data_IF_248069571417
#
_entry.id   IF_248069571417
#
_cell.length_a   1.000
_cell.length_b   1.000
_cell.length_c   1.000
_cell.angle_alpha   90.00
_cell.angle_beta   90.00
_cell.angle_gamma   90.00
#
_symmetry.space_group_name_H-M   'P 1'
#
loop_
_entity.id
_entity.type
_entity.pdbx_description
1 polymer ?
#
# COMPACT_ATOMS: atom_id res chain seq x y z
N UNK A 1 40.87 -4.86 -15.96
CA UNK A 1 41.52 -5.13 -16.67
C UNK A 1 41.49 -4.04 -18.06
N UNK A 2 42.41 -3.42 -18.71
CA UNK A 2 42.29 -2.60 -19.97
C UNK A 2 43.65 -2.64 -20.48
N UNK A 3 43.66 -3.22 -21.67
CA UNK A 3 44.53 -3.44 -22.52
C UNK A 3 44.97 -2.04 -23.72
N UNK A 4 45.69 -2.16 -23.77
CA UNK A 4 45.91 -1.10 -24.91
C UNK A 4 46.59 -1.34 -25.56
N UNK A 5 46.16 -1.45 -26.99
CA UNK A 5 46.77 -1.57 -28.07
C UNK A 5 48.19 -0.58 -28.28
N UNK A 6 49.43 -0.86 -28.37
CA UNK A 6 50.16 -0.13 -29.25
C UNK A 6 50.32 -0.35 -30.37
N UNK A 7 49.75 1.03 -31.53
CA UNK A 7 50.01 1.22 -32.55
C UNK A 7 50.92 1.27 -32.91
N UNK A 8 51.98 1.63 -32.59
CA UNK A 8 53.52 1.50 -33.51
C UNK A 8 54.22 0.11 -33.74
N UNK A 9 53.49 -0.58 -32.49
CA UNK A 9 54.62 -2.02 -32.02
C UNK A 9 53.66 -3.28 -32.99
N UNK A 10 52.25 -2.32 -33.49
CA UNK A 10 51.54 -3.31 -33.94
C UNK A 10 51.69 -3.08 -35.87
N UNK A 11 52.01 -1.84 -35.78
CA UNK A 11 52.23 -2.14 -37.39
C UNK A 11 53.69 -2.19 -38.01
N UNK A 12 54.51 -2.32 -36.91
CA UNK A 12 55.80 -3.13 -36.94
C UNK A 12 55.70 -4.60 -37.13
N UNK A 13 54.88 -4.94 -36.27
CA UNK A 13 54.95 -6.40 -36.53
C UNK A 13 53.71 -6.65 -37.31
N UNK A 14 53.03 -5.97 -38.30
CA UNK A 14 52.37 -6.24 -39.43
C UNK A 14 50.92 -6.92 -38.98
N UNK A 15 50.55 -6.18 -37.24
CA UNK A 15 49.43 -6.77 -36.63
C UNK A 15 48.11 -5.81 -36.65
N UNK A 16 47.04 -6.35 -36.77
CA UNK A 16 45.84 -5.03 -36.48
C UNK A 16 45.38 -5.00 -35.26
N UNK A 17 44.36 -4.59 -35.11
CA UNK A 17 43.87 -4.58 -33.58
C UNK A 17 43.28 -5.06 -33.21
N UNK A 18 42.56 -5.98 -34.66
CA UNK A 18 41.42 -7.08 -34.44
C UNK A 18 42.00 -8.54 -33.88
N UNK A 19 43.66 -8.03 -34.98
CA UNK A 19 44.20 -9.46 -34.51
C UNK A 19 44.22 -9.48 -32.78
N UNK A 20 44.77 -9.02 -32.57
CA UNK A 20 45.32 -8.19 -30.74
C UNK A 20 44.13 -8.97 -30.21
N UNK A 21 42.86 -8.42 -30.60
CA UNK A 21 41.94 -8.35 -29.69
C UNK A 21 41.18 -10.13 -29.65
N UNK A 22 41.42 -10.48 -31.25
CA UNK A 22 40.89 -11.92 -31.23
C UNK A 22 41.94 -12.78 -30.67
N UNK A 23 43.34 -12.49 -30.25
CA UNK A 23 44.20 -13.50 -29.16
C UNK A 23 43.62 -13.29 -28.19
N UNK A 24 43.70 -12.12 -27.28
CA UNK A 24 43.28 -11.43 -26.22
C UNK A 24 41.90 -12.30 -25.48
N UNK A 25 40.98 -12.63 -26.53
CA UNK A 25 39.91 -13.03 -26.09
C UNK A 25 39.98 -14.06 -26.29
N UNK A 26 40.85 -15.24 -27.05
CA UNK A 26 40.66 -16.17 -27.40
C UNK A 26 41.70 -16.93 -25.99
N UNK A 27 42.42 -16.17 -25.65
CA UNK A 27 42.70 -16.57 -24.13
C UNK A 27 42.37 -16.22 -22.94
N UNK A 28 41.41 -15.43 -23.08
CA UNK A 28 40.43 -15.39 -21.90
C UNK A 28 38.85 -16.01 -21.90
N UNK A 29 37.71 -14.91 -22.19
CA UNK A 29 36.41 -15.98 -22.32
C UNK A 29 36.00 -16.93 -23.39
N UNK A 30 36.94 -16.87 -24.01
CA UNK A 30 37.10 -17.59 -25.32
C UNK A 30 36.59 -16.19 -26.40
N UNK A 31 36.91 -16.55 -27.65
CA UNK A 31 36.46 -15.54 -28.93
C UNK A 31 35.58 -16.44 -29.65
N UNK A 32 34.05 -15.62 -30.30
CA UNK A 32 33.13 -16.52 -31.02
C UNK A 32 33.80 -16.50 -32.05
N UNK A 33 33.86 -17.41 -32.87
CA UNK A 33 34.07 -17.50 -34.36
C UNK A 33 33.39 -17.60 -35.64
N UNK A 34 32.29 -18.79 -34.94
CA UNK A 34 31.18 -19.11 -35.94
C UNK A 34 29.85 -19.52 -35.25
N UNK A 35 28.74 -19.83 -35.92
CA UNK A 35 27.61 -21.11 -35.36
C UNK A 35 27.97 -21.86 -36.23
N UNK A 36 27.66 -23.43 -35.51
CA UNK A 36 27.70 -24.66 -35.98
C UNK A 36 26.05 -24.91 -36.07
N UNK A 37 25.07 -24.76 -37.18
CA UNK A 37 23.79 -25.37 -37.26
C UNK A 37 23.66 -26.91 -36.78
N UNK A 38 23.21 -27.57 -35.95
CA UNK A 38 22.96 -29.25 -35.50
C UNK A 38 21.27 -29.47 -34.83
N UNK A 39 20.74 -29.86 -35.70
CA UNK A 39 18.69 -30.38 -35.18
C UNK A 39 18.47 -29.36 -35.10
N UNK A 40 18.46 -28.41 -35.86
CA UNK A 40 17.88 -27.09 -35.86
C UNK A 40 18.11 -26.36 -34.45
N UNK A 41 18.96 -26.37 -33.73
CA UNK A 41 19.71 -25.53 -32.90
C UNK A 41 20.86 -24.98 -33.65
N UNK A 42 20.96 -23.51 -33.30
CA UNK A 42 22.67 -22.87 -33.14
C UNK A 42 23.37 -23.03 -32.04
N UNK A 43 24.95 -23.35 -32.58
CA UNK A 43 25.70 -23.47 -31.48
C UNK A 43 26.93 -22.95 -31.46
N UNK A 44 27.00 -22.30 -30.51
CA UNK A 44 28.20 -21.35 -30.69
C UNK A 44 29.62 -21.87 -31.00
N UNK A 45 30.29 -21.90 -31.84
CA UNK A 45 31.53 -21.85 -32.18
C UNK A 45 32.67 -20.61 -31.22
N UNK A 46 33.16 -21.35 -30.22
CA UNK A 46 34.16 -20.84 -29.74
C UNK A 46 35.60 -20.89 -29.34
N UNK A 47 36.26 -19.77 -30.18
CA UNK A 47 37.87 -20.48 -30.06
C UNK A 47 38.50 -20.16 -28.72
N UNK A 48 39.15 -20.56 -27.79
CA UNK A 48 39.76 -20.68 -25.95
C UNK A 48 41.12 -21.25 -26.63
N UNK A 49 42.06 -20.73 -26.14
CA UNK A 49 43.43 -21.70 -25.62
C UNK A 49 42.91 -22.45 -25.03
N UNK A 50 43.68 -23.80 -25.36
CA UNK A 50 43.81 -24.72 -24.55
C UNK A 50 44.44 -25.09 -22.92
N UNK A 51 44.81 -24.21 -22.75
CA UNK A 51 45.62 -23.41 -20.99
C UNK A 51 44.18 -23.27 -20.16
N UNK A 52 43.51 -22.44 -21.30
CA UNK A 52 42.97 -21.35 -20.29
C UNK A 52 41.40 -22.27 -20.25
N UNK A 53 40.98 -23.27 -21.36
CA UNK A 53 39.88 -24.38 -21.45
C UNK A 53 40.29 -25.35 -20.03
N UNK A 54 41.37 -25.73 -19.96
CA UNK A 54 41.81 -26.79 -19.00
C UNK A 54 41.80 -26.32 -17.60
N UNK A 55 41.61 -25.14 -17.51
CA UNK A 55 41.72 -23.69 -16.10
C UNK A 55 40.18 -23.84 -15.88
N UNK A 56 39.52 -23.29 -16.77
CA UNK A 56 37.72 -23.01 -16.84
C UNK A 56 37.46 -25.02 -16.09
N UNK A 57 37.93 -25.67 -16.81
CA UNK A 57 37.44 -27.15 -16.76
C UNK A 57 37.57 -27.82 -15.15
N UNK A 58 39.14 -26.83 -14.91
CA UNK A 58 39.35 -27.17 -13.17
C UNK A 58 38.46 -26.75 -12.40
N UNK A 59 38.19 -25.28 -12.40
CA UNK A 59 37.39 -24.34 -11.90
C UNK A 59 38.40 -23.52 -11.31
N UNK A 60 39.70 -23.19 -11.93
CA UNK A 60 40.73 -22.45 -11.56
C UNK A 60 40.62 -21.08 -12.44
N UNK A 61 40.62 -20.00 -11.65
CA UNK A 61 41.33 -18.64 -12.54
C UNK A 61 42.52 -18.42 -13.05
N UNK A 62 42.29 -17.96 -14.33
CA UNK A 62 43.57 -17.39 -14.80
C UNK A 62 44.19 -16.20 -14.21
N UNK A 63 45.30 -16.16 -13.72
CA UNK A 63 46.38 -15.11 -13.13
C UNK A 63 46.12 -13.71 -14.05
N UNK A 64 45.59 -12.75 -13.66
CA UNK A 64 45.55 -11.40 -14.42
C UNK A 64 47.36 -11.18 -15.13
N UNK A 65 48.03 -11.58 -14.07
CA UNK A 65 49.65 -11.23 -14.82
C UNK A 65 49.95 -12.05 -15.95
N UNK A 66 49.30 -13.11 -16.24
CA UNK A 66 49.81 -14.54 -17.30
C UNK A 66 49.01 -13.34 -18.81
N UNK A 67 47.91 -12.73 -18.70
CA UNK A 67 47.81 -12.15 -19.96
C UNK A 67 48.79 -11.12 -20.66
N UNK A 68 49.87 -11.05 -20.02
CA UNK A 68 51.44 -10.26 -20.41
C UNK A 68 52.05 -11.20 -21.37
N UNK A 69 51.63 -12.66 -20.71
CA UNK A 69 52.41 -13.57 -21.93
C UNK A 69 51.93 -14.58 -22.95
N UNK A 70 50.64 -14.00 -23.22
CA UNK A 70 49.90 -14.94 -24.03
C UNK A 70 50.34 -14.62 -25.37
N UNK A 71 50.97 -15.54 -26.08
CA UNK A 71 51.73 -15.96 -27.12
C UNK A 71 50.72 -15.46 -28.33
N UNK A 72 51.21 -14.23 -28.96
CA UNK A 72 50.28 -14.01 -30.19
C UNK A 72 51.05 -14.35 -31.72
N UNK A 73 50.82 -14.88 -32.93
CA UNK A 73 51.33 -15.39 -34.12
C UNK A 73 51.47 -14.02 -35.26
N UNK A 74 52.68 -13.44 -35.26
CA UNK A 74 53.22 -12.66 -36.28
C UNK A 74 53.38 -12.95 -37.93
N UNK A 75 52.94 -12.86 -38.84
CA UNK A 75 52.43 -12.60 -39.87
C UNK A 75 53.65 -12.82 -40.66
N UNK A 76 54.84 -13.32 -39.96
CA UNK A 76 56.45 -13.33 -40.43
C UNK A 76 56.73 -14.63 -39.42
N UNK A 77 55.91 -15.12 -39.18
CA UNK A 77 55.76 -16.57 -38.58
C UNK A 77 56.72 -16.79 -37.09
N UNK A 78 56.92 -15.58 -36.46
CA UNK A 78 57.39 -15.21 -35.27
C UNK A 78 56.33 -15.45 -34.17
N UNK A 79 56.76 -15.78 -32.95
CA UNK A 79 56.04 -15.12 -31.49
C UNK A 79 56.19 -14.05 -31.17
N UNK A 80 55.41 -13.27 -30.62
CA UNK A 80 55.49 -11.98 -29.68
C UNK A 80 54.35 -11.90 -28.78
N UNK A 81 54.78 -11.63 -27.88
CA UNK A 81 53.74 -11.55 -26.61
C UNK A 81 53.15 -10.59 -26.45
N UNK A 82 51.62 -10.71 -25.58
CA UNK A 82 50.24 -9.18 -25.48
C UNK A 82 50.90 -8.13 -25.19
N UNK A 83 52.38 -8.69 -23.80
CA UNK A 83 52.31 -7.61 -23.31
C UNK A 83 53.90 -6.52 -24.22
N UNK A 84 54.28 -7.36 -24.98
CA UNK A 84 55.62 -6.61 -26.39
C UNK A 84 54.28 -5.91 -27.04
N UNK A 85 53.48 -6.18 -27.08
CA UNK A 85 52.74 -5.52 -28.63
C UNK A 85 51.14 -4.23 -27.76
N UNK A 86 51.22 -4.24 -26.47
CA UNK A 86 50.30 -3.58 -25.84
C UNK A 86 50.77 -3.36 -24.54
N UNK A 87 49.80 -1.72 -24.02
CA UNK A 87 49.97 -1.80 -22.43
C UNK A 87 49.06 -2.03 -21.22
N UNK A 88 49.39 -2.85 -20.68
CA UNK A 88 48.07 -3.52 -19.57
C UNK A 88 48.18 -2.50 -18.21
N UNK A 89 47.12 -1.97 -18.27
CA UNK A 89 46.49 -1.19 -17.15
C UNK A 89 45.42 -2.06 -16.27
N UNK A 90 45.96 -2.18 -15.32
CA UNK A 90 44.75 -2.43 -13.77
C UNK A 90 44.27 -1.10 -13.30
N UNK A 91 42.58 -1.17 -13.77
CA UNK A 91 41.95 0.11 -13.25
C UNK A 91 40.44 -0.99 -13.09
N UNK A 92 39.67 0.19 -11.64
CA UNK A 92 38.74 -0.23 -11.67
C UNK A 92 37.53 0.55 -12.52
N UNK A 93 36.54 -0.68 -13.48
CA UNK A 93 35.69 -0.02 -13.77
C UNK A 93 34.30 -0.82 -13.37
N UNK A 94 33.00 0.33 -13.80
CA UNK A 94 32.04 -0.50 -13.31
C UNK A 94 31.27 -1.40 -13.89
N UNK A 95 31.01 -2.62 -12.89
CA UNK A 95 30.86 -3.91 -13.38
C UNK A 95 29.78 -4.10 -14.07
N UNK A 96 28.57 -3.21 -13.84
CA UNK A 96 27.19 -3.22 -14.13
C UNK A 96 27.22 -1.81 -14.48
N UNK A 97 26.37 -1.21 -15.67
CA UNK A 97 25.79 0.39 -15.26
C UNK A 97 24.81 0.15 -15.58
N UNK A 98 23.85 0.51 -14.54
CA UNK A 98 22.64 0.52 -14.33
C UNK A 98 22.37 1.91 -15.16
N UNK A 99 21.01 1.89 -16.10
CA UNK A 99 20.51 3.09 -16.43
C UNK A 99 18.74 2.73 -15.38
N UNK A 100 18.44 4.35 -14.82
CA UNK A 100 16.69 4.45 -15.00
C UNK A 100 16.49 5.82 -15.59
N UNK A 101 15.33 5.66 -16.46
CA UNK A 101 15.17 6.94 -17.29
C UNK A 101 15.90 7.13 -18.10
N UNK A 102 17.17 6.77 -19.14
CA UNK A 102 18.10 6.58 -20.06
C UNK A 102 19.26 7.48 -18.81
N UNK A 103 18.87 7.73 -17.82
CA UNK A 103 20.12 8.24 -16.69
C UNK A 103 20.86 7.44 -16.20
N UNK A 104 22.16 7.61 -15.78
CA UNK A 104 23.12 6.15 -15.15
C UNK A 104 22.46 6.51 -13.61
N UNK A 105 22.38 5.47 -12.93
CA UNK A 105 21.62 4.32 -11.55
C UNK A 105 22.22 3.95 -10.99
N UNK A 106 22.62 4.73 -9.51
CA UNK A 106 23.20 3.70 -8.77
C UNK A 106 21.77 3.25 -7.52
N UNK A 107 22.01 1.68 -7.37
CA UNK A 107 20.62 1.78 -6.53
C UNK A 107 21.28 1.13 -4.86
N UNK A 108 20.86 1.79 -4.25
CA UNK A 108 20.67 1.40 -2.77
C UNK A 108 20.05 0.58 -2.19
N UNK A 109 20.03 -0.43 -1.97
CA UNK A 109 18.46 -1.29 -1.47
C UNK A 109 18.85 -1.13 0.49
N UNK A 110 17.88 -0.69 1.05
CA UNK A 110 17.77 -0.58 2.30
C UNK A 110 16.91 -1.55 3.03
N UNK A 111 16.88 -2.19 3.92
CA UNK A 111 16.25 -2.91 4.69
C UNK A 111 16.11 -2.21 5.83
N UNK A 112 14.88 -1.45 6.37
CA UNK A 112 14.28 -1.15 7.29
C UNK A 112 14.43 -2.08 8.62
N UNK A 113 15.17 -2.06 10.06
CA UNK A 113 14.61 -3.10 11.39
C UNK A 113 12.94 -3.21 11.34
N UNK A 114 12.75 -4.57 11.83
CA UNK A 114 11.38 -4.50 12.19
C UNK A 114 10.36 -4.32 13.10
N UNK A 115 11.08 -3.31 13.99
CA UNK A 115 10.72 -2.04 15.02
C UNK A 115 10.40 -1.18 14.34
N UNK A 116 10.80 -0.74 13.18
CA UNK A 116 10.96 0.33 12.58
C UNK A 116 9.61 0.77 11.50
N UNK A 117 8.38 1.56 11.10
CA UNK A 117 7.80 1.56 9.89
C UNK A 117 8.33 2.16 8.94
N UNK A 118 7.71 1.61 6.94
CA UNK A 118 8.51 2.02 6.47
C UNK A 118 8.31 3.30 5.85
N UNK A 119 7.10 4.35 6.68
CA UNK A 119 6.94 6.02 6.64
C UNK A 119 8.14 6.34 7.09
N UNK A 120 8.09 6.11 9.01
CA UNK A 120 9.50 6.26 9.47
C UNK A 120 10.94 6.15 8.57
N UNK A 121 11.51 5.35 8.24
CA UNK A 121 12.58 4.92 7.23
C UNK A 121 12.80 5.38 6.39
N UNK A 122 11.59 6.15 5.34
CA UNK A 122 11.67 7.03 4.59
C UNK A 122 11.81 8.67 4.29
N UNK A 123 11.14 8.40 5.53
CA UNK A 123 11.24 10.30 5.90
C UNK A 123 12.57 10.42 6.98
N UNK A 124 13.42 9.59 7.53
CA UNK A 124 14.79 9.31 7.87
C UNK A 124 15.79 9.77 6.93
N UNK A 125 15.53 8.64 5.53
CA UNK A 125 16.53 8.81 4.42
C UNK A 125 15.87 9.89 3.85
N UNK A 126 15.15 10.11 3.89
CA UNK A 126 14.82 11.98 2.85
C UNK A 126 15.82 13.47 3.71
N UNK A 127 15.38 13.03 4.98
CA UNK A 127 16.16 13.87 6.10
C UNK A 127 17.58 13.77 6.12
N UNK A 128 17.76 12.57 5.47
CA UNK A 128 19.55 12.22 5.24
C UNK A 128 19.97 12.65 4.19
N UNK A 129 19.30 12.66 3.62
CA UNK A 129 19.57 12.70 1.72
C UNK A 129 19.48 14.32 1.63
N UNK A 130 18.94 15.04 1.80
CA UNK A 130 18.64 16.43 2.21
C UNK A 130 19.88 16.85 2.98
N UNK A 131 20.05 16.59 4.36
CA UNK A 131 21.12 16.73 4.62
C UNK A 131 22.42 16.53 3.78
N UNK A 132 22.97 15.77 3.29
CA UNK A 132 23.91 15.94 2.65
C UNK A 132 24.07 16.25 1.40
N UNK A 133 22.76 16.63 0.89
CA UNK A 133 23.00 17.17 -0.17
C UNK A 133 23.08 19.08 0.29
N UNK A 134 23.12 19.60 1.61
CA UNK A 134 23.38 20.71 1.80
C UNK A 134 24.95 20.93 2.13
N UNK A 135 25.08 19.56 2.94
CA UNK A 135 26.89 19.27 3.20
C UNK A 135 27.73 19.28 1.81
N UNK A 136 27.15 18.75 0.89
CA UNK A 136 27.83 19.23 -0.79
C UNK A 136 28.21 17.64 -0.58
N UNK A 137 27.98 16.55 -0.05
CA UNK A 137 28.38 15.21 -0.53
C UNK A 137 27.49 14.61 -1.65
N UNK A 138 26.46 15.27 -2.38
CA UNK A 138 25.82 15.20 -2.74
C UNK A 138 25.49 16.09 -4.12
N UNK A 139 26.58 15.67 -5.31
CA UNK A 139 26.77 16.58 -6.81
C UNK A 139 25.07 17.12 -6.76
N UNK A 140 25.40 19.05 -7.11
CA UNK A 140 23.88 19.09 -8.05
C UNK A 140 23.02 18.79 -8.96
N UNK A 141 24.09 17.83 -9.94
CA UNK A 141 23.34 16.80 -10.73
C UNK A 141 22.89 15.84 -10.54
N UNK A 142 23.22 15.28 -9.10
CA UNK A 142 22.83 13.77 -9.25
C UNK A 142 21.02 13.82 -8.26
N UNK A 143 20.51 13.22 -9.02
CA UNK A 143 18.77 13.32 -8.56
C UNK A 143 18.83 12.12 -7.77
N UNK A 144 18.34 12.37 -6.59
CA UNK A 144 18.04 10.90 -5.73
C UNK A 144 16.26 10.91 -5.35
N UNK A 145 15.97 9.67 -6.08
CA UNK A 145 14.75 9.47 -5.96
C UNK A 145 14.47 8.26 -4.82
N UNK A 146 13.73 8.02 -4.14
CA UNK A 146 13.67 7.18 -3.14
C UNK A 146 12.01 6.38 -3.29
N UNK A 147 12.89 5.00 -4.03
CA UNK A 147 11.69 4.26 -4.92
C UNK A 147 11.46 2.87 -4.20
N UNK A 148 10.32 2.43 -4.05
CA UNK A 148 10.43 0.65 -3.77
C UNK A 148 8.06 0.53 -2.97
N UNK A 149 8.10 -0.05 -2.47
CA UNK A 149 6.61 -0.23 -1.56
C UNK A 149 6.32 0.82 -1.05
N UNK A 150 7.20 1.51 -0.35
CA UNK A 150 6.91 2.76 0.42
C UNK A 150 6.65 3.81 -0.56
N UNK A 151 7.24 4.01 -1.99
CA UNK A 151 6.31 5.32 -3.00
C UNK A 151 5.07 5.15 -2.78
N UNK A 152 4.88 3.46 -3.21
CA UNK A 152 3.40 3.21 -3.86
C UNK A 152 2.60 3.63 -2.61
N UNK A 153 2.64 2.97 -1.57
CA UNK A 153 2.12 3.47 -0.20
C UNK A 153 1.85 4.56 0.07
N UNK A 154 2.57 5.66 -0.12
CA UNK A 154 2.56 6.93 0.04
C UNK A 154 1.95 7.88 -0.67
N UNK A 155 1.58 7.80 -2.48
CA UNK A 155 0.60 7.74 -3.34
C UNK A 155 -0.34 7.43 -3.18
N UNK A 156 -0.95 6.08 -2.74
CA UNK A 156 -2.30 5.35 -2.08
C UNK A 156 -2.89 6.61 -0.46
N UNK A 157 -2.25 6.58 -0.19
CA UNK A 157 -2.17 7.20 0.97
C UNK A 157 -2.83 8.86 1.09
N UNK A 158 -2.15 9.44 -0.11
CA UNK A 158 -2.28 10.79 -0.38
C UNK A 158 -3.34 10.75 -1.42
N UNK A 159 -3.27 9.83 -2.27
CA UNK A 159 -5.20 9.32 -2.49
C UNK A 159 -6.02 9.19 -1.82
N UNK A 160 -6.23 8.16 -1.11
CA UNK A 160 -7.25 8.30 -0.14
C UNK A 160 -7.25 9.66 1.25
N UNK A 161 -6.36 9.64 1.71
CA UNK A 161 -6.87 10.38 3.13
C UNK A 161 -6.18 11.72 2.64
N UNK A 162 -5.41 12.29 1.88
CA UNK A 162 -4.63 13.82 1.61
C UNK A 162 -3.50 13.64 1.84
N UNK A 163 -2.38 14.62 1.64
CA UNK A 163 -0.75 15.09 1.50
C UNK A 163 -1.15 15.60 2.96
N UNK A 164 -2.15 15.38 4.09
CA UNK A 164 -1.38 15.84 5.52
C UNK A 164 -1.79 17.38 5.72
N UNK A 165 -2.73 17.91 4.30
CA UNK A 165 -2.69 19.28 4.45
C UNK A 165 -4.66 19.40 4.49
N UNK A 166 -4.89 20.59 4.87
CA UNK A 166 -6.55 20.79 4.78
C UNK A 166 -6.97 20.57 3.23
N UNK A 167 -6.41 21.06 2.16
CA UNK A 167 -6.69 21.03 0.97
C UNK A 167 -6.65 19.69 -0.04
N UNK A 168 -5.59 18.59 0.60
CA UNK A 168 -5.13 17.13 0.06
C UNK A 168 -6.66 16.38 0.37
N UNK A 169 -7.09 16.93 2.32
CA UNK A 169 -8.09 16.04 2.57
C UNK A 169 -9.29 16.35 1.89
N UNK A 170 -9.86 17.61 1.31
CA UNK A 170 -10.91 18.06 0.19
C UNK A 170 -10.77 17.32 -0.99
N UNK A 171 -9.60 16.92 -1.63
CA UNK A 171 -9.43 16.43 -2.55
C UNK A 171 -9.20 15.36 -2.47
N UNK A 172 -9.13 14.00 -1.19
CA UNK A 172 -8.93 12.69 -0.93
C UNK A 172 -10.42 12.09 -1.57
N UNK A 173 -10.33 10.75 -1.47
CA UNK A 173 -11.46 9.90 -1.75
C UNK A 173 -12.37 9.53 -0.41
N UNK A 174 -11.59 9.52 0.21
CA UNK A 174 -12.44 8.97 1.62
C UNK A 174 -13.25 10.36 2.11
N UNK A 175 -12.96 11.98 2.04
CA UNK A 175 -13.67 13.20 1.76
C UNK A 175 -15.01 12.95 0.80
N UNK A 176 -14.33 12.45 -0.59
CA UNK A 176 -15.16 12.50 -1.93
C UNK A 176 -16.13 11.25 -1.48
N UNK A 177 -16.01 10.37 -1.00
CA UNK A 177 -17.05 8.96 -0.85
C UNK A 177 -17.82 9.14 0.57
N UNK A 178 -17.70 10.63 1.62
CA UNK A 178 -18.37 10.98 2.54
C UNK A 178 -19.22 12.36 2.00
N UNK A 179 -18.88 12.85 1.10
CA UNK A 179 -19.45 13.77 0.45
C UNK A 179 -20.55 13.19 -0.42
N UNK A 180 -20.11 12.18 -1.32
CA UNK A 180 -21.30 11.45 -2.13
C UNK A 180 -22.66 10.39 -1.15
N UNK A 181 -22.17 10.13 -0.27
CA UNK A 181 -22.97 9.39 0.74
C UNK A 181 -23.59 10.53 1.59
N UNK A 182 -23.25 11.67 2.00
CA UNK A 182 -23.88 13.11 2.45
C UNK A 182 -24.62 13.25 1.27
N UNK A 183 -24.16 13.42 0.36
CA UNK A 183 -25.57 14.35 -1.01
C UNK A 183 -26.58 12.97 -1.27
N UNK A 184 -26.33 11.51 -1.33
CA UNK A 184 -26.96 10.53 -1.66
C UNK A 184 -28.29 10.34 -0.41
N UNK A 185 -27.41 10.31 0.91
CA UNK A 185 -28.69 10.71 1.77
C UNK A 185 -29.64 11.94 1.72
N UNK A 186 -28.58 13.31 1.89
CA UNK A 186 -29.39 14.39 1.60
C UNK A 186 -31.05 14.41 0.42
N UNK A 187 -30.66 13.53 -0.19
CA UNK A 187 -31.82 13.14 -1.67
C UNK A 187 -32.62 12.21 -1.14
N UNK A 188 -31.91 10.89 -0.24
CA UNK A 188 -33.18 10.01 -0.10
C UNK A 188 -33.79 10.52 1.66
N UNK A 189 -33.59 11.51 2.15
CA UNK A 189 -34.22 11.95 3.34
C UNK A 189 -34.71 13.42 3.24
N UNK A 190 -34.72 13.74 1.74
CA UNK A 190 -35.05 14.91 1.49
C UNK A 190 -34.76 16.18 2.54
N UNK A 191 -33.45 16.08 3.11
CA UNK A 191 -33.30 16.99 4.18
C UNK A 191 -31.94 16.93 4.75
N UNK A 192 -31.17 18.12 4.61
CA UNK A 192 -29.58 18.74 5.42
C UNK A 192 -29.14 18.05 6.43
N UNK A 193 -29.87 18.34 7.42
CA UNK A 193 -29.79 17.99 8.49
C UNK A 193 -29.89 16.38 9.02
N UNK A 194 -30.41 15.54 8.51
CA UNK A 194 -30.92 14.11 8.70
C UNK A 194 -29.23 13.25 8.49
N UNK A 195 -28.80 13.43 7.39
CA UNK A 195 -27.46 13.19 6.77
C UNK A 195 -25.85 13.47 7.67
N UNK A 196 -26.60 14.98 8.56
CA UNK A 196 -25.57 15.03 9.61
C UNK A 196 -25.32 14.30 10.60
N UNK A 197 -26.60 13.72 11.22
CA UNK A 197 -27.20 13.49 12.31
C UNK A 197 -26.63 12.06 11.89
N UNK A 198 -26.72 10.98 10.81
CA UNK A 198 -26.09 9.93 10.48
C UNK A 198 -24.48 9.88 10.44
N UNK A 199 -23.91 10.98 9.46
CA UNK A 199 -22.27 10.85 9.44
C UNK A 199 -22.10 11.57 10.81
N UNK A 200 -22.32 11.43 11.62
CA UNK A 200 -21.78 11.57 13.04
C UNK A 200 -21.14 10.63 13.91
N UNK A 201 -22.00 9.01 13.13
CA UNK A 201 -21.56 8.27 13.88
C UNK A 201 -20.16 7.48 13.04
N UNK A 202 -19.76 8.23 12.11
CA UNK A 202 -18.79 7.75 11.21
C UNK A 202 -17.30 7.69 12.03
N UNK A 203 -16.99 9.35 12.58
CA UNK A 203 -16.09 9.53 13.33
C UNK A 203 -15.77 8.16 14.40
N UNK A 204 -16.53 7.89 14.58
CA UNK A 204 -16.68 7.12 16.17
C UNK A 204 -16.22 5.68 15.73
N UNK A 205 -16.74 4.92 14.68
CA UNK A 205 -16.29 3.83 14.19
C UNK A 205 -15.04 4.06 13.50
N UNK A 206 -14.48 5.22 13.04
CA UNK A 206 -12.78 5.60 12.66
C UNK A 206 -12.03 5.47 14.04
N UNK A 207 -12.59 5.70 14.98
CA UNK A 207 -11.80 6.00 16.40
C UNK A 207 -11.77 3.81 17.38
N UNK A 208 -13.17 3.39 16.81
CA UNK A 208 -13.33 1.42 16.96
C UNK A 208 -12.03 0.77 16.04
N UNK A 209 -12.00 1.79 14.52
CA UNK A 209 -11.12 0.40 13.76
C UNK A 209 -9.79 0.84 14.45
N UNK A 210 -9.63 2.51 14.87
CA UNK A 210 -8.43 2.43 15.30
C UNK A 210 -7.79 1.56 16.32
N UNK A 211 -8.91 1.87 17.44
CA UNK A 211 -8.56 0.66 18.85
C UNK A 211 -8.43 -1.11 18.29
N UNK A 212 -8.74 -1.18 17.41
CA UNK A 212 -8.57 -2.37 17.18
C UNK A 212 -7.78 -3.10 16.24
N UNK A 213 -6.97 -1.96 15.59
CA UNK A 213 -5.87 -2.54 15.01
C UNK A 213 -4.84 -2.39 15.59
N UNK A 214 -5.07 -1.68 16.63
CA UNK A 214 -3.91 -1.09 17.87
C UNK A 214 -4.00 -2.49 18.96
N UNK A 215 -5.53 -2.83 18.90
CA UNK A 215 -4.97 -4.04 20.12
C UNK A 215 -4.90 -5.26 19.51
N UNK A 216 -4.71 -5.14 17.82
CA UNK A 216 -4.15 -6.68 17.05
C UNK A 216 -3.07 -6.56 16.88
N UNK A 217 -2.45 -4.92 17.09
CA UNK A 217 -0.55 -5.24 17.28
C UNK A 217 -0.26 -5.99 18.42
N UNK A 218 -1.05 -4.97 19.79
CA UNK A 218 -0.79 -5.36 21.03
C UNK A 218 -0.52 -7.03 20.92
N UNK A 219 -1.94 -7.75 20.51
CA UNK A 219 -1.82 -9.54 20.25
C UNK A 219 -0.74 -9.74 19.65
N UNK A 220 -0.13 -9.40 18.58
CA UNK A 220 0.73 -9.53 17.77
C UNK A 220 1.87 -9.65 18.42
N UNK A 221 2.27 -8.39 19.35
CA UNK A 221 3.78 -8.13 20.20
C UNK A 221 3.75 -9.36 21.26
N UNK A 222 2.20 -9.89 21.29
CA UNK A 222 2.27 -10.83 22.87
C UNK A 222 2.56 -12.37 21.86
N UNK A 223 2.43 -12.59 20.92
CA UNK A 223 2.33 -13.95 20.22
C UNK A 223 3.59 -13.87 18.95
N UNK A 224 4.21 -15.02 19.10
CA UNK A 224 5.79 -14.73 18.47
C UNK A 224 4.73 -15.23 17.07
N UNK A 225 4.16 -15.49 16.79
CA UNK A 225 3.52 -16.00 15.28
C UNK A 225 2.93 -15.44 14.46
N UNK A 226 2.28 -14.40 14.82
CA UNK A 226 1.55 -13.56 14.09
C UNK A 226 2.65 -12.24 13.86
N UNK A 227 2.65 -11.61 12.25
CA UNK A 227 3.30 -10.58 11.72
C UNK A 227 2.42 -9.35 12.15
N UNK A 228 3.89 -8.42 12.43
CA UNK A 228 3.16 -6.93 12.82
C UNK A 228 2.21 -6.70 11.98
N UNK A 229 1.03 -5.79 12.42
CA UNK A 229 0.29 -5.64 11.11
C UNK A 229 0.55 -3.69 11.23
N UNK A 230 0.79 -3.17 9.99
CA UNK A 230 1.09 -2.20 9.61
C UNK A 230 -0.38 -1.50 9.06
N UNK A 231 -0.52 -0.03 8.80
CA UNK A 231 -1.65 0.85 8.33
C UNK A 231 -0.85 0.39 6.59
N UNK A 232 -0.86 -0.47 5.98
CA UNK A 232 -1.06 -0.87 4.75
C UNK A 232 -2.69 -0.36 3.79
N UNK A 233 -2.21 -0.02 2.70
CA UNK A 233 -3.58 0.30 1.28
C UNK A 233 -4.74 -0.61 1.63
N UNK A 234 -4.79 -1.99 2.42
CA UNK A 234 -5.83 -2.74 2.59
C UNK A 234 -6.85 -2.24 3.78
N UNK A 235 -6.18 -1.99 4.67
CA UNK A 235 -5.93 -1.28 5.99
C UNK A 235 -6.97 -0.45 6.19
N UNK A 236 -6.20 0.84 4.76
CA UNK A 236 -7.03 2.00 4.32
C UNK A 236 -8.45 1.70 3.52
N UNK A 237 -8.54 0.66 3.29
CA UNK A 237 -9.81 0.32 2.65
C UNK A 237 -10.84 0.00 3.31
N UNK A 238 -10.17 -0.64 4.09
CA UNK A 238 -10.98 -1.14 5.34
C UNK A 238 -12.06 0.01 6.08
N UNK A 239 -11.14 1.00 6.29
CA UNK A 239 -11.74 2.21 6.79
C UNK A 239 -12.80 2.97 5.66
N UNK A 240 -12.61 2.45 4.37
CA UNK A 240 -13.60 3.31 3.49
C UNK A 240 -14.97 2.44 3.25
N UNK A 241 -15.00 1.15 3.66
CA UNK A 241 -15.79 0.36 3.60
C UNK A 241 -16.61 0.37 4.78
N UNK A 242 -15.83 0.60 5.97
CA UNK A 242 -16.33 1.17 7.41
C UNK A 242 -17.37 1.99 7.42
N UNK A 243 -16.77 3.15 6.51
CA UNK A 243 -17.98 4.49 6.72
C UNK A 243 -19.59 3.77 6.03
N UNK A 244 -19.39 3.11 5.14
CA UNK A 244 -20.65 3.01 3.95
C UNK A 244 -21.31 1.95 4.78
N UNK A 245 -20.84 0.64 5.86
CA UNK A 245 -21.33 -0.30 6.99
C UNK A 245 -21.87 0.64 8.19
N UNK A 246 -21.31 1.28 8.79
CA UNK A 246 -22.04 2.29 9.92
C UNK A 246 -23.25 2.80 9.36
N UNK A 247 -22.92 3.57 8.37
CA UNK A 247 -24.00 4.60 7.53
C UNK A 247 -25.33 3.76 7.51
N UNK A 248 -25.24 2.35 7.43
CA UNK A 248 -26.60 1.60 6.95
C UNK A 248 -27.05 1.56 8.38
N UNK A 249 -26.88 1.49 9.40
CA UNK A 249 -27.13 0.55 10.66
C UNK A 249 -27.51 2.18 10.99
N UNK A 250 -27.50 3.48 11.21
CA UNK A 250 -28.13 5.04 11.26
C UNK A 250 -28.57 5.17 10.40
N UNK A 251 -28.98 4.39 8.93
CA UNK A 251 -30.36 4.77 7.90
C UNK A 251 -30.92 4.54 8.61
N UNK A 252 -31.20 2.74 9.22
CA UNK A 252 -32.11 2.40 9.69
C UNK A 252 -33.20 2.95 10.92
N UNK A 253 -32.36 3.48 11.91
CA UNK A 253 -32.83 4.20 13.44
C UNK A 253 -33.76 5.53 12.82
N UNK A 254 -32.73 6.53 11.81
CA UNK A 254 -33.47 7.58 10.92
C UNK A 254 -34.81 7.57 10.49
N UNK A 255 -34.68 6.32 9.65
CA UNK A 255 -35.87 5.82 8.74
C UNK A 255 -36.95 5.67 9.57
N UNK A 256 -37.14 4.88 10.55
CA UNK A 256 -38.00 4.26 11.35
C UNK A 256 -38.57 5.19 12.23
N UNK A 257 -37.67 6.03 12.55
CA UNK A 257 -37.93 7.43 13.23
C UNK A 257 -38.73 8.56 12.49
N UNK A 258 -38.60 8.46 11.45
CA UNK A 258 -39.68 9.30 10.72
C UNK A 258 -41.05 8.37 10.53
N UNK A 259 -41.03 7.34 10.19
CA UNK A 259 -41.88 6.54 10.17
C UNK A 259 -43.09 6.86 11.23
N UNK A 260 -42.40 6.60 12.29
CA UNK A 260 -43.23 6.91 13.66
C UNK A 260 -43.80 8.05 13.94
N UNK A 261 -42.83 8.91 13.40
CA UNK A 261 -43.37 10.40 13.42
C UNK A 261 -44.29 10.51 12.50
N UNK A 262 -44.34 10.06 10.93
CA UNK A 262 -45.44 10.18 10.27
C UNK A 262 -47.00 9.96 10.16
N UNK A 263 -46.72 8.73 11.31
CA UNK A 263 -48.06 7.26 11.28
C UNK A 263 -47.87 6.42 10.33
N UNK A 264 -47.00 6.53 9.84
CA UNK A 264 -46.88 5.39 8.52
C UNK A 264 -46.06 4.01 8.83
N UNK A 265 -45.74 3.84 10.08
CA UNK A 265 -45.18 2.41 10.48
C UNK A 265 -46.27 1.60 10.17
N UNK A 266 -45.96 0.29 9.93
CA UNK A 266 -46.24 -0.74 9.52
C UNK A 266 -46.69 -1.79 10.89
N UNK A 267 -45.77 -1.17 12.08
CA UNK A 267 -45.92 -2.01 13.22
C UNK A 267 -46.81 -1.20 14.22
N UNK A 268 -47.91 -1.67 14.79
CA UNK A 268 -48.43 -0.91 15.94
C UNK A 268 -47.27 -0.99 17.31
N UNK A 269 -47.74 0.21 17.98
CA UNK A 269 -46.43 0.71 19.43
C UNK A 269 -46.98 -0.78 20.16
N UNK A 270 -46.35 -1.94 20.53
CA UNK A 270 -46.89 -3.05 21.05
C UNK A 270 -46.45 -1.85 22.92
N UNK A 271 -47.61 -1.66 23.46
CA UNK A 271 -47.77 -1.38 24.70
C UNK A 271 -46.89 0.37 24.78
N UNK A 272 -47.70 1.16 24.67
CA UNK A 272 -48.11 2.70 25.13
C UNK A 272 -47.77 2.67 26.65
N UNK A 273 -46.82 1.56 27.26
CA UNK A 273 -46.96 1.70 29.06
C UNK A 273 -45.74 2.61 29.66
N UNK A 274 -45.10 3.29 28.74
CA UNK A 274 -44.52 4.53 29.13
C UNK A 274 -45.20 5.58 29.46
N UNK A 275 -46.19 5.05 30.40
CA UNK A 275 -47.00 6.00 31.54
C UNK A 275 -46.05 6.34 32.34
N UNK A 276 -44.93 7.94 32.35
CA UNK A 276 -44.40 8.49 33.36
C UNK A 276 -43.79 9.86 32.87
N UNK A 277 -43.36 10.37 31.70
CA UNK A 277 -43.26 11.43 31.49
C UNK A 277 -44.44 12.45 31.39
N UNK A 278 -44.43 13.51 32.85
CA UNK A 278 -45.57 14.15 32.60
C UNK A 278 -46.03 15.19 31.11
N UNK A 279 -46.85 15.33 30.86
CA UNK A 279 -47.56 16.36 30.11
C UNK A 279 -47.45 15.52 28.73
N UNK A 280 -47.98 14.42 28.21
CA UNK A 280 -47.77 13.89 26.85
C UNK A 280 -49.37 13.61 26.65
N UNK A 281 -49.61 14.19 25.45
CA UNK A 281 -51.63 13.91 25.22
C UNK A 281 -51.97 12.12 25.26
N UNK A 282 -52.68 11.59 25.40
CA UNK A 282 -52.73 10.30 24.74
C UNK A 282 -53.36 10.24 23.45
N UNK A 283 -51.99 9.65 23.06
CA UNK A 283 -52.03 9.42 21.33
C UNK A 283 -52.46 7.95 21.13
N UNK A 284 -53.63 8.50 20.11
CA UNK A 284 -54.38 7.37 19.77
C UNK A 284 -54.04 6.49 18.90
N UNK A 285 -54.12 5.27 18.52
CA UNK A 285 -53.43 4.16 18.01
C UNK A 285 -53.61 4.24 16.53
N UNK A 286 -52.51 4.19 15.78
CA UNK A 286 -52.25 4.60 14.33
C UNK A 286 -52.18 6.03 14.04
N UNK A 287 -52.12 7.29 15.23
CA UNK A 287 -51.32 8.06 14.67
C UNK A 287 -50.11 8.90 14.57
N UNK A 288 -49.78 10.02 14.26
CA UNK A 288 -48.08 10.56 14.24
C UNK A 288 -47.31 10.63 15.66
N UNK A 289 -46.39 10.04 16.06
CA UNK A 289 -45.75 9.76 17.67
C UNK A 289 -44.89 11.56 17.85
N UNK A 290 -45.08 12.30 18.98
CA UNK A 290 -43.69 12.67 19.21
C UNK A 290 -42.45 12.54 18.94
N UNK A 291 -41.99 13.25 18.59
CA UNK A 291 -40.37 13.43 18.46
C UNK A 291 -39.13 12.45 19.19
N UNK A 292 -39.50 12.45 20.79
CA UNK A 292 -39.00 11.98 21.82
C UNK A 292 -39.77 10.49 21.85
N UNK A 293 -40.73 10.20 21.61
CA UNK A 293 -41.45 8.55 21.59
C UNK A 293 -41.48 8.29 20.56
N UNK A 294 -41.46 8.83 19.48
CA UNK A 294 -40.66 7.74 17.94
C UNK A 294 -39.35 7.34 17.91
N UNK A 295 -38.27 8.69 18.26
CA UNK A 295 -36.83 7.95 18.47
C UNK A 295 -36.71 6.92 19.64
N UNK A 296 -37.48 6.57 20.85
CA UNK A 296 -37.99 5.37 21.99
C UNK A 296 -38.14 4.51 21.13
N UNK A 297 -39.15 4.23 20.35
CA UNK A 297 -40.29 3.16 19.76
C UNK A 297 -39.06 2.90 18.50
N UNK A 298 -38.44 3.43 17.66
CA UNK A 298 -37.55 3.38 16.75
C UNK A 298 -36.19 2.50 17.58
N UNK A 299 -35.58 2.80 18.12
CA UNK A 299 -34.57 1.87 18.86
C UNK A 299 -35.17 1.03 19.32
N UNK A 300 -36.35 0.69 20.06
CA UNK A 300 -36.88 -0.48 20.57
C UNK A 300 -36.89 -1.45 19.54
N UNK A 301 -37.42 -1.08 18.78
CA UNK A 301 -38.15 -2.14 17.14
C UNK A 301 -36.56 -2.51 16.46
N UNK A 302 -35.72 -1.66 16.31
CA UNK A 302 -34.27 -1.77 15.33
C UNK A 302 -33.35 -2.61 16.55
N UNK A 303 -32.93 -2.35 18.03
CA UNK A 303 -31.87 -3.01 18.48
C UNK A 303 -31.79 -4.44 17.58
N UNK A 304 -32.85 -5.20 17.92
CA UNK A 304 -32.75 -6.56 17.11
C UNK A 304 -32.29 -7.10 16.21
N UNK A 305 -32.75 -6.82 14.49
CA UNK A 305 -32.13 -6.17 13.77
C UNK A 305 -30.96 -6.29 13.49
N UNK A 306 -30.48 -4.53 14.07
CA UNK A 306 -29.25 -4.17 14.24
C UNK A 306 -27.86 -4.86 14.79
N UNK A 307 -28.18 -5.33 15.92
CA UNK A 307 -27.51 -6.16 16.80
C UNK A 307 -27.05 -7.87 15.85
N UNK A 308 -28.09 -8.23 15.26
CA UNK A 308 -28.07 -9.66 14.26
C UNK A 308 -27.03 -9.47 13.83
N UNK A 309 -27.27 -8.12 12.22
CA UNK A 309 -26.61 -7.88 11.56
C UNK A 309 -25.04 -7.57 12.13
N UNK A 310 -25.03 -6.40 13.04
CA UNK A 310 -23.46 -6.42 13.52
C UNK A 310 -22.75 -7.74 14.20
N UNK A 311 -23.50 -8.67 14.84
CA UNK A 311 -23.13 -9.77 15.05
C UNK A 311 -22.23 -10.68 14.12
N UNK A 312 -23.15 -10.96 12.65
CA UNK A 312 -23.18 -12.10 11.81
C UNK A 312 -21.83 -11.13 11.10
N UNK A 313 -21.56 -9.94 10.71
CA UNK A 313 -20.74 -9.33 10.19
C UNK A 313 -19.63 -9.54 10.90
N UNK A 314 -19.71 -9.09 12.17
CA UNK A 314 -17.92 -9.10 12.88
C UNK A 314 -17.92 -11.26 13.09
N UNK A 315 -18.50 -11.72 13.60
CA UNK A 315 -18.22 -12.97 13.08
C UNK A 315 -18.06 -13.66 12.16
N UNK A 316 -18.30 -13.18 10.62
CA UNK A 316 -17.71 -12.84 9.23
C UNK A 316 -16.68 -13.05 9.51
N UNK A 317 -16.33 -11.65 9.93
CA UNK A 317 -14.64 -10.95 9.80
C UNK A 317 -13.60 -11.45 11.07
N UNK A 318 -13.79 -12.49 12.19
CA UNK A 318 -13.51 -12.53 13.01
C UNK A 318 -12.72 -14.05 12.40
N UNK A 319 -12.56 -15.24 11.79
CA UNK A 319 -11.66 -15.56 11.19
C UNK A 319 -10.97 -15.23 10.32
N UNK A 320 -10.97 -14.09 9.64
CA UNK A 320 -9.80 -13.35 9.10
C UNK A 320 -8.75 -12.36 9.83
N UNK A 321 -9.25 -12.07 11.34
CA UNK A 321 -8.23 -11.30 12.22
C UNK A 321 -7.62 -12.59 13.27
N UNK A 322 -8.34 -13.94 13.59
CA UNK A 322 -7.57 -14.91 14.00
C UNK A 322 -6.90 -15.79 13.45
N UNK A 323 -7.13 -16.30 12.18
CA UNK A 323 -7.08 -17.77 11.67
C UNK A 323 -5.57 -17.26 10.91
N UNK A 324 -4.45 -17.93 11.40
CA UNK A 324 -3.18 -17.76 10.81
C UNK A 324 -3.21 -18.59 9.46
N UNK A 325 -2.53 -17.98 8.07
CA UNK A 325 -2.49 -19.02 7.04
C UNK A 325 -1.77 -17.85 5.67
N UNK A 326 -1.61 -18.37 4.73
CA UNK A 326 -0.94 -17.81 3.51
C UNK A 326 -1.95 -16.83 3.59
N UNK A 327 -1.34 -15.42 3.39
CA UNK A 327 -2.01 -14.20 2.95
C UNK A 327 -2.99 -13.63 3.81
N UNK A 328 -2.76 -13.95 4.98
CA UNK A 328 -3.68 -13.64 6.44
C UNK A 328 -3.24 -12.34 6.63
N UNK A 329 -1.94 -12.19 6.34
CA UNK A 329 -1.46 -10.54 6.74
C UNK A 329 -1.79 -10.02 6.00
N UNK A 330 -2.75 -9.80 5.07
CA UNK A 330 -3.01 -8.62 3.89
C UNK A 330 -4.56 -9.22 4.50
N UNK A 331 -4.83 -9.72 4.66
CA UNK A 331 -6.67 -9.14 5.18
C UNK A 331 -6.97 -9.49 6.87
N UNK A 332 -6.03 -9.59 7.39
CA UNK A 332 -6.12 -9.17 8.67
C UNK A 332 -5.96 -8.12 9.75
N UNK A 333 -5.67 -7.04 8.98
CA UNK A 333 -5.60 -5.11 9.07
C UNK A 333 -7.33 -5.00 8.70
N UNK A 334 -7.43 -5.52 7.55
CA UNK A 334 -8.67 -5.05 6.74
C UNK A 334 -9.96 -5.38 7.96
N UNK A 335 -10.09 -6.90 8.28
CA UNK A 335 -11.09 -7.55 9.12
C UNK A 335 -10.57 -6.85 10.88
N UNK A 336 -9.80 -6.63 10.93
CA UNK A 336 -9.57 -6.35 12.16
C UNK A 336 -10.34 -4.36 12.31
N UNK A 337 -9.80 -3.69 11.25
CA UNK A 337 -10.56 -2.17 11.18
C UNK A 337 -11.84 -2.57 11.02
N UNK A 338 -12.28 -3.27 10.02
CA UNK A 338 -13.75 -2.98 10.11
C UNK A 338 -14.45 -4.16 11.58
N UNK A 339 -14.05 -5.16 11.95
CA UNK A 339 -15.00 -6.02 12.60
C UNK A 339 -14.56 -5.03 13.76
N UNK A 340 -13.45 -4.59 14.28
CA UNK A 340 -13.56 -3.22 15.83
C UNK A 340 -14.72 -2.36 15.45
N UNK A 341 -14.75 -1.50 13.84
CA UNK A 341 -14.87 -0.24 13.99
C UNK A 341 -16.67 -0.55 13.76
N UNK A 342 -16.95 -1.88 13.49
CA UNK A 342 -18.39 -2.00 13.67
C UNK A 342 -19.00 -2.30 15.17
N UNK A 343 -18.12 -3.12 16.02
CA UNK A 343 -18.24 -3.17 16.89
C UNK A 343 -18.43 -2.00 17.93
N UNK A 344 -17.68 -0.85 18.08
CA UNK A 344 -17.52 -0.34 18.94
C UNK A 344 -18.66 0.89 17.92
N UNK A 345 -19.10 1.35 16.91
CA UNK A 345 -19.97 1.79 16.32
C UNK A 345 -21.29 1.43 16.28
N UNK A 346 -21.19 -0.17 16.36
CA UNK A 346 -22.92 -0.17 16.58
C UNK A 346 -23.45 -0.02 17.98
N UNK A 347 -22.37 0.24 19.11
CA UNK A 347 -22.86 0.33 20.80
C UNK A 347 -22.92 1.50 20.81
N UNK A 348 -22.56 2.70 20.11
CA UNK A 348 -22.28 4.10 20.03
C UNK A 348 -23.39 4.57 18.74
N UNK A 349 -23.74 3.92 18.03
CA UNK A 349 -25.05 4.27 17.21
C UNK A 349 -26.25 3.99 17.71
N UNK A 350 -25.98 3.20 18.01
CA UNK A 350 -27.39 3.18 19.16
C UNK A 350 -27.84 3.95 20.18
N UNK A 351 -27.11 4.41 20.71
CA UNK A 351 -27.34 5.69 21.85
C UNK A 351 -26.97 7.32 21.19
N UNK A 352 -25.60 7.33 20.38
CA UNK A 352 -25.46 8.75 19.83
C UNK A 352 -26.01 9.17 18.68
N UNK A 353 -26.80 8.13 17.84
CA UNK A 353 -27.68 8.89 16.88
C UNK A 353 -28.78 8.95 17.20
N UNK A 354 -29.81 8.72 17.89
CA UNK A 354 -30.97 8.91 18.78
C UNK A 354 -30.40 10.30 19.66
N UNK A 355 -30.00 10.76 20.29
CA UNK A 355 -29.55 11.76 21.47
C UNK A 355 -29.34 12.79 20.33
N UNK A 356 -28.13 12.30 19.10
CA UNK A 356 -27.87 13.58 18.62
C UNK A 356 -28.97 14.10 17.47
N UNK A 357 -30.35 13.22 16.82
CA UNK A 357 -31.29 13.35 16.29
C UNK A 357 -32.44 14.15 17.33
N UNK A 358 -32.50 13.80 19.02
CA UNK A 358 -33.19 14.23 19.72
C UNK A 358 -32.79 15.84 20.22
N UNK A 359 -31.84 16.30 19.74
CA UNK A 359 -31.14 17.40 19.61
C UNK A 359 -30.88 18.40 18.70
N UNK A 360 -30.98 18.20 17.67
CA UNK A 360 -30.67 18.49 16.19
C UNK A 360 -32.31 19.18 15.59
N UNK A 361 -32.95 17.43 15.66
CA UNK A 361 -34.30 17.62 15.59
C UNK A 361 -35.51 18.41 16.27
N UNK A 362 -35.65 19.81 15.45
CA UNK A 362 -36.98 20.21 16.45
C UNK A 362 -38.08 20.03 16.19
N UNK A 363 -39.05 19.74 17.45
CA UNK A 363 -40.39 19.18 17.52
C UNK A 363 -40.93 20.13 16.58
N UNK A 364 -41.45 19.59 15.21
CA UNK A 364 -42.64 20.57 14.43
C UNK A 364 -43.91 20.23 15.07
N UNK A 365 -44.61 20.90 15.32
CA UNK A 365 -45.83 21.30 16.71
C UNK A 365 -46.83 20.71 15.56
N UNK A 366 -47.19 19.44 15.63
CA UNK A 366 -48.28 18.79 14.75
C UNK A 366 -49.87 20.21 15.16
N UNK A 367 -49.72 20.70 13.89
CA UNK A 367 -50.68 21.97 14.18
C UNK A 367 -52.07 20.80 14.04
N UNK A 368 -52.89 20.61 15.60
CA UNK A 368 -54.15 19.56 14.91
C UNK A 368 -55.13 20.81 14.44
N UNK A 369 -55.24 20.48 12.92
CA UNK A 369 -56.20 21.09 12.11
C UNK A 369 -57.50 20.18 13.15
N UNK A 370 -58.74 21.31 13.65
CA UNK A 370 -59.82 20.93 13.85
C UNK A 370 -60.59 21.34 12.80
N UNK A 371 -61.24 20.71 12.15
CA UNK A 371 -62.33 20.97 11.45
C UNK A 371 -63.37 19.56 11.62
#
# INVERSE_FOLDING_TARGET
MRVKPDARRLSDAGLSPADLTLAVAAAGDGALIDEYKAGGDAIDLVLIDRETAEAINAGTSIDVDQVSDVPVALPSGRLATVGQLAMIERGAAATQINHVDRQRSVRLQITPPPTMSLEEAVEAIKTELEAARKDGSIPPGVVSEVAGTASALAAVRAELVGDGTSIGFLTSTVFLALLVCYLVMAVLFQSFMLPFVIMFSVPLAAVGGFAALFAVVIISITSPTLPMQSLDVLTMLGFVILIGVVVNNAILLVHQTLNFQRGTADETPSDASFRGLSGAPTVHLGGPLPLRAAIAESVRTRIRPILMSAFTSVAGLLPLVFAPGAGSELYRGLGAVMGGGLLVSTIFTIVVVPLVMALLVRERKVVAHAT
#
